data_IF_646311434747
#
_entry.id   IF_646311434747
#
_cell.length_a   1.000
_cell.length_b   1.000
_cell.length_c   1.000
_cell.angle_alpha   90.00
_cell.angle_beta   90.00
_cell.angle_gamma   90.00
#
_symmetry.space_group_name_H-M   'P 1'
#
loop_
_entity.id
_entity.type
_entity.pdbx_description
1 polymer ?
#
# COMPACT_ATOMS: atom_id res chain seq x y z
N UNK A 1 33.71 19.33 17.65
CA UNK A 1 32.69 18.68 16.35
C UNK A 1 31.27 17.99 16.31
N UNK A 2 30.13 18.90 15.89
CA UNK A 2 28.99 17.89 16.45
C UNK A 2 28.71 17.89 15.25
N UNK A 3 28.47 16.67 14.97
CA UNK A 3 27.87 15.19 13.73
C UNK A 3 27.15 15.83 13.50
N UNK A 4 27.02 16.59 11.77
CA UNK A 4 26.22 17.21 10.56
C UNK A 4 25.18 16.25 10.65
N UNK A 5 24.30 16.33 11.39
CA UNK A 5 22.86 16.13 11.51
C UNK A 5 22.37 16.78 9.63
N UNK A 6 22.54 14.61 8.86
CA UNK A 6 22.03 14.65 7.54
C UNK A 6 20.72 14.69 7.81
N UNK A 7 20.73 16.09 6.88
CA UNK A 7 18.90 16.53 6.53
C UNK A 7 19.07 15.34 5.67
N UNK A 8 18.07 14.33 6.13
CA UNK A 8 17.40 13.03 5.08
C UNK A 8 16.61 13.69 4.32
N UNK A 9 16.83 14.32 3.18
CA UNK A 9 15.57 14.84 2.34
C UNK A 9 14.47 13.43 1.73
N UNK A 10 13.48 13.78 2.02
CA UNK A 10 12.30 12.34 1.69
C UNK A 10 11.55 13.44 0.43
N UNK A 11 11.59 12.49 -0.69
CA UNK A 11 10.71 12.60 -1.97
C UNK A 11 9.99 11.96 -2.33
N UNK A 12 8.49 12.13 -2.70
CA UNK A 12 7.49 11.51 -3.34
C UNK A 12 7.19 11.65 -4.52
N UNK A 13 7.01 10.11 -4.98
CA UNK A 13 6.63 10.52 -6.41
C UNK A 13 5.55 9.86 -6.75
N UNK A 14 4.20 10.14 -7.61
CA UNK A 14 3.23 9.28 -7.30
C UNK A 14 2.86 8.96 -8.99
N UNK A 15 2.16 7.56 -8.95
CA UNK A 15 2.31 7.53 -10.36
C UNK A 15 0.49 7.08 -10.41
N UNK A 16 0.28 7.59 -11.56
CA UNK A 16 -1.38 8.15 -11.56
C UNK A 16 -1.94 7.73 -12.84
N UNK A 17 -2.55 7.27 -13.14
CA UNK A 17 -3.89 6.83 -14.56
C UNK A 17 -4.75 6.92 -14.53
N UNK A 18 -5.79 6.96 -15.69
CA UNK A 18 -6.68 7.55 -16.18
C UNK A 18 -7.56 6.15 -15.76
N UNK A 19 -7.53 4.92 -15.72
CA UNK A 19 -8.32 3.80 -15.74
C UNK A 19 -7.44 2.83 -14.83
N UNK A 20 -9.09 2.07 -13.68
CA UNK A 20 -8.00 0.66 -13.75
C UNK A 20 -7.53 -0.34 -14.43
N UNK A 21 -6.47 -0.96 -13.95
CA UNK A 21 -5.56 -2.06 -14.41
C UNK A 21 -5.21 -1.08 -16.02
N UNK A 22 -4.14 0.05 -15.74
CA UNK A 22 -3.33 0.69 -17.25
C UNK A 22 -1.76 0.59 -16.66
N UNK A 23 -1.31 -1.01 -15.89
CA UNK A 23 -0.46 -1.05 -15.53
C UNK A 23 0.28 -0.27 -14.56
N UNK A 24 -0.03 0.76 -13.90
CA UNK A 24 0.22 1.24 -12.71
C UNK A 24 1.59 1.08 -11.45
N UNK A 25 0.65 -0.47 -10.71
CA UNK A 25 1.48 -1.31 -10.34
C UNK A 25 3.37 -1.55 -10.31
N UNK A 26 2.77 -1.95 -11.96
CA UNK A 26 3.61 -2.62 -12.35
C UNK A 26 5.09 -1.64 -12.55
N UNK A 27 4.38 -0.74 -13.15
CA UNK A 27 5.14 0.51 -13.74
C UNK A 27 5.98 1.20 -12.10
N UNK A 28 4.80 1.35 -10.69
CA UNK A 28 5.73 1.63 -9.50
C UNK A 28 6.73 0.58 -9.21
N UNK A 29 6.72 -0.85 -9.38
CA UNK A 29 7.37 -1.53 -9.88
C UNK A 29 8.92 -1.69 -9.75
N UNK A 30 8.98 -1.13 -11.24
CA UNK A 30 9.79 -1.23 -12.16
C UNK A 30 10.63 0.18 -11.81
N UNK A 31 10.05 1.34 -11.47
CA UNK A 31 10.49 2.29 -11.11
C UNK A 31 11.14 2.78 -9.89
N UNK A 32 10.57 1.60 -8.66
CA UNK A 32 10.74 1.57 -7.49
C UNK A 32 12.37 0.40 -7.94
N UNK A 33 12.37 -0.23 -8.07
CA UNK A 33 13.83 -1.05 -8.67
C UNK A 33 14.81 -0.47 -9.36
N UNK A 34 14.56 0.43 -10.23
CA UNK A 34 15.44 1.48 -10.89
C UNK A 34 16.45 2.33 -9.84
N UNK A 35 15.25 3.10 -8.74
CA UNK A 35 15.97 4.01 -7.96
C UNK A 35 16.84 2.98 -7.19
N UNK A 36 16.36 2.01 -6.40
CA UNK A 36 17.05 1.12 -5.48
C UNK A 36 18.31 0.50 -5.94
N UNK A 37 18.13 0.20 -7.31
CA UNK A 37 19.36 0.00 -8.00
C UNK A 37 20.53 0.94 -7.82
N UNK A 38 19.99 2.25 -7.69
CA UNK A 38 20.85 3.44 -7.95
C UNK A 38 21.19 3.62 -6.78
N UNK A 39 21.30 3.25 -5.60
CA UNK A 39 21.65 3.43 -4.49
C UNK A 39 20.36 4.28 -3.22
N UNK A 40 19.56 4.25 -3.95
CA UNK A 40 18.46 5.24 -2.86
C UNK A 40 17.34 4.41 -2.20
N UNK A 41 17.36 4.82 -1.04
CA UNK A 41 16.47 4.40 0.19
C UNK A 41 14.65 4.17 -0.53
N UNK A 42 14.16 2.78 -1.22
CA UNK A 42 12.57 3.36 -1.35
C UNK A 42 12.10 2.43 -0.74
N UNK A 43 10.85 3.15 -0.36
CA UNK A 43 9.63 2.60 -0.02
C UNK A 43 8.38 2.62 -0.72
N UNK A 44 7.51 1.79 -1.17
CA UNK A 44 6.22 1.79 -1.69
C UNK A 44 5.29 2.37 -0.55
N UNK A 45 4.13 2.52 -1.45
CA UNK A 45 3.59 3.18 -0.51
C UNK A 45 2.00 3.45 -1.54
N UNK A 46 0.70 2.50 -0.80
CA UNK A 46 -0.23 2.55 -1.59
C UNK A 46 -1.78 2.80 -0.26
N UNK A 47 -2.14 3.54 0.28
CA UNK A 47 -3.42 4.07 1.60
C UNK A 47 -4.47 2.75 1.67
N UNK A 48 -4.62 2.60 0.47
CA UNK A 48 -6.19 1.84 0.32
C UNK A 48 -5.54 0.65 -1.16
N UNK A 49 -5.92 -0.20 -0.80
CA UNK A 49 -6.06 -1.17 -2.03
C UNK A 49 -7.27 -2.02 -2.25
N UNK A 50 -7.87 -2.41 -3.39
CA UNK A 50 -8.85 -3.32 -3.29
C UNK A 50 -8.37 -4.67 -4.02
N UNK A 51 -7.78 -5.66 -3.50
CA UNK A 51 -7.89 -7.26 -4.17
C UNK A 51 -7.62 -8.02 -3.17
N UNK A 52 -8.62 -9.40 -3.92
CA UNK A 52 -8.43 -10.71 -3.24
C UNK A 52 -7.05 -11.30 -3.07
N UNK A 53 -6.00 -11.12 -3.79
CA UNK A 53 -4.71 -11.60 -3.88
C UNK A 53 -3.77 -10.55 -2.19
N UNK A 54 -3.55 -11.23 -1.39
CA UNK A 54 -2.87 -10.94 -0.04
C UNK A 54 -1.66 -11.37 -0.43
N UNK A 55 -0.39 -10.99 0.61
CA UNK A 55 0.46 -11.67 0.57
C UNK A 55 0.24 -11.04 2.21
N UNK A 56 1.47 -12.08 3.29
CA UNK A 56 1.70 -11.70 4.46
C UNK A 56 2.98 -11.33 4.65
N UNK A 57 2.78 -9.99 5.05
CA UNK A 57 4.00 -8.78 5.70
C UNK A 57 4.73 -9.51 6.65
N UNK A 58 6.16 -9.12 6.70
CA UNK A 58 6.83 -9.24 7.80
C UNK A 58 6.52 -9.24 9.23
N UNK A 59 5.99 -7.86 9.71
CA UNK A 59 5.44 -7.64 10.57
C UNK A 59 3.91 -7.88 11.19
N UNK A 60 3.59 -9.14 10.64
CA UNK A 60 2.46 -10.19 10.69
C UNK A 60 1.23 -8.59 10.00
N UNK A 61 0.12 -9.78 9.77
CA UNK A 61 -0.91 -9.67 8.54
C UNK A 61 -0.77 -9.48 7.61
N UNK A 62 -1.41 -9.13 6.47
CA UNK A 62 -0.98 -9.26 5.30
C UNK A 62 -1.70 -7.88 4.57
N UNK A 63 -0.77 -7.57 3.54
CA UNK A 63 -1.18 -6.65 2.36
C UNK A 63 -1.51 -6.90 1.17
N UNK A 64 -2.09 -6.63 0.14
CA UNK A 64 -2.40 -6.82 -1.30
C UNK A 64 -0.76 -7.18 -1.77
N UNK A 65 -0.73 -8.25 -2.65
CA UNK A 65 -0.04 -8.77 -3.72
C UNK A 65 1.07 -7.80 -4.31
N UNK A 66 0.29 -6.94 -4.83
CA UNK A 66 1.31 -5.64 -5.72
C UNK A 66 1.62 -5.15 -4.85
N UNK A 67 1.46 -4.65 -3.43
CA UNK A 67 2.26 -3.84 -2.48
C UNK A 67 3.38 -4.74 -2.33
N UNK A 68 3.55 -5.98 -1.79
CA UNK A 68 4.69 -6.65 -1.87
C UNK A 68 5.36 -7.00 -3.06
N UNK A 69 5.40 -7.65 -4.11
CA UNK A 69 6.02 -6.94 -5.41
C UNK A 69 6.83 -6.13 -5.31
N UNK A 70 6.11 -4.81 -5.21
CA UNK A 70 6.47 -3.23 -4.82
C UNK A 70 8.09 -3.21 -4.17
N UNK A 71 7.30 -3.72 -2.63
CA UNK A 71 8.25 -3.93 -1.70
C UNK A 71 9.83 -4.82 -1.81
N UNK A 72 9.50 -5.76 -2.76
CA UNK A 72 10.58 -7.07 -3.22
C UNK A 72 11.61 -5.73 -4.51
N UNK A 73 10.74 -5.15 -5.25
CA UNK A 73 11.26 -4.79 -6.49
C UNK A 73 12.24 -3.46 -5.72
N UNK A 74 11.76 -2.75 -4.81
CA UNK A 74 12.71 -1.83 -3.92
C UNK A 74 13.75 -2.18 -3.30
N UNK A 75 13.76 -3.55 -2.84
CA UNK A 75 14.61 -4.27 -2.02
C UNK A 75 14.38 -4.27 -0.44
N UNK A 76 13.23 -4.06 -0.02
CA UNK A 76 12.89 -3.80 1.36
C UNK A 76 11.74 -5.19 1.28
N UNK A 77 11.56 -5.56 2.57
CA UNK A 77 10.50 -6.30 2.87
C UNK A 77 9.03 -6.18 3.15
N UNK A 78 8.13 -6.97 2.59
CA UNK A 78 6.58 -6.29 2.83
C UNK A 78 6.45 -5.85 4.05
N UNK A 79 5.98 -4.93 4.05
CA UNK A 79 4.97 -4.38 5.30
C UNK A 79 4.07 -3.84 5.41
N UNK A 80 2.85 -3.79 6.57
CA UNK A 80 1.88 -3.05 6.65
C UNK A 80 1.18 -1.86 6.41
N UNK A 81 2.49 -0.71 6.80
CA UNK A 81 2.36 0.38 6.50
C UNK A 81 2.61 0.71 4.88
N UNK A 82 3.10 -0.32 4.35
CA UNK A 82 2.83 0.54 2.68
C UNK A 82 1.62 0.37 2.18
N UNK A 83 1.08 -0.83 2.64
CA UNK A 83 -0.57 -0.96 2.18
C UNK A 83 -1.68 -0.63 3.61
N UNK A 84 -1.84 0.28 4.21
CA UNK A 84 -2.81 0.05 5.23
C UNK A 84 -4.14 -0.17 5.47
N UNK A 85 -4.79 -0.24 4.68
CA UNK A 85 -6.05 -0.66 3.91
C UNK A 85 -6.15 -1.28 2.96
N UNK A 86 -6.69 -2.79 3.33
CA UNK A 86 -6.77 -3.68 1.96
C UNK A 86 -8.24 -4.15 2.09
N UNK A 87 -8.66 -4.04 1.08
CA UNK A 87 -10.21 -4.29 1.16
C UNK A 87 -10.44 -5.60 0.13
N UNK A 88 -11.02 -6.62 0.46
CA UNK A 88 -11.18 -7.70 -0.54
C UNK A 88 -12.50 -7.87 -0.78
N UNK A 89 -13.16 -7.92 -2.17
CA UNK A 89 -14.57 -7.93 -2.24
C UNK A 89 -14.78 -9.06 -2.04
N UNK A 90 -16.33 -9.41 -1.35
CA UNK A 90 -16.94 -10.57 -1.46
C UNK A 90 -18.02 -10.59 -2.18
N UNK A 91 -18.16 -11.24 -3.31
CA UNK A 91 -19.40 -11.23 -4.07
C UNK A 91 -20.08 -9.60 -4.67
N UNK A 92 -20.84 -9.42 -4.85
CA UNK A 92 -21.51 -7.69 -5.24
C UNK A 92 -21.83 -6.87 -4.39
N UNK A 93 -21.66 -6.74 -3.01
CA UNK A 93 -22.43 -6.21 -2.31
C UNK A 93 -21.40 -5.89 -0.85
N UNK A 94 -20.86 -6.85 -0.89
CA UNK A 94 -19.91 -7.50 0.31
C UNK A 94 -18.28 -7.04 0.25
N UNK A 95 -17.56 -6.47 1.64
CA UNK A 95 -16.23 -6.83 1.16
C UNK A 95 -15.37 -6.96 3.04
N UNK A 96 -14.41 -7.37 2.73
CA UNK A 96 -13.86 -7.69 4.16
C UNK A 96 -13.34 -6.63 4.29
N UNK A 97 -12.84 -5.77 5.13
CA UNK A 97 -11.63 -4.85 5.46
C UNK A 97 -10.46 -4.83 6.52
N UNK A 98 -9.76 -4.86 5.35
CA UNK A 98 -8.25 -5.22 6.92
C UNK A 98 -7.40 -4.13 7.13
N UNK A 99 -7.46 -3.71 8.50
CA UNK A 99 -6.52 -2.64 8.67
C UNK A 99 -5.40 -2.54 9.36
N UNK A 100 -4.86 -2.33 8.90
CA UNK A 100 -3.02 -2.84 9.48
C UNK A 100 -2.72 -3.79 9.74
N UNK A 101 -2.85 -4.68 8.45
CA UNK A 101 -2.56 -6.43 8.40
C UNK A 101 -3.82 -7.00 8.87
N UNK A 102 -5.04 -6.84 9.48
CA UNK A 102 -5.59 -7.15 10.57
C UNK A 102 -7.41 -6.94 10.34
N UNK A 103 -8.45 -7.66 9.94
CA UNK A 103 -9.74 -7.80 9.67
C UNK A 103 -10.16 -7.48 10.66
N UNK A 104 -11.09 -6.45 10.15
CA UNK A 104 -12.51 -5.78 10.47
C UNK A 104 -13.62 -6.07 10.75
N UNK A 105 -13.47 -7.11 9.83
CA UNK A 105 -15.25 -7.84 9.31
C UNK A 105 -15.28 -7.99 8.00
N UNK A 106 -16.70 -8.34 7.77
CA UNK A 106 -17.49 -7.82 6.22
C UNK A 106 -17.56 -6.64 6.34
N UNK A 107 -18.36 -6.21 5.78
CA UNK A 107 -18.78 -4.81 5.40
C UNK A 107 -19.89 -4.77 3.96
N UNK A 108 -20.74 -4.31 4.20
CA UNK A 108 -21.47 -4.24 2.60
C UNK A 108 -20.36 -3.07 2.83
N UNK A 109 -20.44 -2.34 0.89
CA UNK A 109 -19.61 -1.25 -0.04
C UNK A 109 -20.01 -0.47 0.66
N UNK A 110 -21.97 -0.05 1.08
CA UNK A 110 -22.38 0.98 1.40
C UNK A 110 -21.99 1.24 3.19
N UNK A 111 -21.89 0.80 3.94
CA UNK A 111 -21.29 0.50 5.15
C UNK A 111 -19.77 0.59 5.34
N UNK A 112 -19.01 0.13 4.50
CA UNK A 112 -17.59 0.97 4.72
C UNK A 112 -17.71 2.42 4.17
N UNK A 113 -18.20 2.79 2.98
CA UNK A 113 -18.18 4.14 2.37
C UNK A 113 -18.41 5.16 3.72
N UNK A 114 -19.83 4.61 4.32
CA UNK A 114 -20.09 5.55 5.13
C UNK A 114 -19.30 5.95 6.55
N UNK A 115 -18.38 4.79 6.90
CA UNK A 115 -17.42 4.85 8.04
C UNK A 115 -16.29 5.65 7.91
N UNK A 116 -15.97 5.94 6.26
CA UNK A 116 -14.64 6.36 5.71
C UNK A 116 -14.81 7.93 5.72
N UNK A 117 -16.51 8.76 5.60
CA UNK A 117 -16.76 9.83 5.85
C UNK A 117 -16.22 10.03 7.04
N UNK A 118 -16.86 9.37 8.44
CA UNK A 118 -17.43 9.75 9.21
C UNK A 118 -15.85 9.81 9.54
N UNK A 119 -15.16 9.34 9.58
CA UNK A 119 -13.47 9.46 9.81
C UNK A 119 -12.68 10.77 9.24
N UNK A 120 -12.88 11.24 8.72
CA UNK A 120 -12.58 12.47 7.85
C UNK A 120 -13.19 13.87 8.25
N UNK A 121 -14.13 13.61 9.23
CA UNK A 121 -14.86 14.68 9.67
C UNK A 121 -14.53 15.02 11.35
N UNK A 122 -13.63 14.29 11.76
CA UNK A 122 -13.28 14.27 13.66
C UNK A 122 -11.84 14.50 13.19
#
# INVERSE_FOLDING_TARGET
>A
MLPSALLTVVFGLSVVGCSSSCGKSLITAIIARYFAKKGLKVSPFKVQNMSLNSYPAINGGEIALAQAMQAYSAFTEPLVEMNPILIKPLGENYCEVIVKGRSRGVLTFQEYWSRLKLSQTS
#
